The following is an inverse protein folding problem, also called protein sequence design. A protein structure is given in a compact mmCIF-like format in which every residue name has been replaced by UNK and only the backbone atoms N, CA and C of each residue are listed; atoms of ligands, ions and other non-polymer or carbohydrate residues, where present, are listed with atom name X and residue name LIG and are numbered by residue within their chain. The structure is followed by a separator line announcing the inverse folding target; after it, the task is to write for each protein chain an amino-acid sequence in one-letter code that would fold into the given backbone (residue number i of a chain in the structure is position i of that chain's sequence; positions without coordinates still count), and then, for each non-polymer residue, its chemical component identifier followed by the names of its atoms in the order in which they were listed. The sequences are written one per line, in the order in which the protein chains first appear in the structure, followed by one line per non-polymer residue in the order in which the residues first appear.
data_IF_234996339458
#
_entry.id   IF_234996339458
#
_cell.length_a   1.000
_cell.length_b   1.000
_cell.length_c   1.000
_cell.angle_alpha   90.00
_cell.angle_beta   90.00
_cell.angle_gamma   90.00
#
_symmetry.space_group_name_H-M   'P 1'
#
loop_
_entity.id
_entity.type
_entity.pdbx_description
1 polymer ?
#
# COMPACT_ATOMS: atom_id res chain seq x y z
N UNK A 1 -3.49 54.01 -17.52
CA UNK A 1 -4.05 54.71 -18.43
C UNK A 1 -5.78 54.75 -18.34
N UNK A 2 -5.99 56.42 -18.30
CA UNK A 2 -7.33 55.97 -18.34
C UNK A 2 -8.10 56.05 -19.36
N UNK A 3 -9.32 55.34 -18.95
CA UNK A 3 -9.86 54.94 -20.61
C UNK A 3 -11.06 55.89 -20.54
N UNK A 4 -10.96 56.62 -21.36
CA UNK A 4 -11.96 57.72 -21.65
C UNK A 4 -13.36 57.26 -22.48
N UNK A 5 -13.54 56.31 -23.30
CA UNK A 5 -14.47 55.41 -23.85
C UNK A 5 -15.04 54.72 -22.72
N UNK A 6 -14.75 53.88 -21.60
CA UNK A 6 -15.71 53.80 -20.24
C UNK A 6 -15.82 55.05 -19.33
N UNK A 7 -15.23 55.43 -19.37
CA UNK A 7 -15.75 57.52 -19.20
C UNK A 7 -17.03 57.81 -19.11
N UNK A 8 -17.07 57.96 -20.76
CA UNK A 8 -17.90 58.25 -21.65
C UNK A 8 -19.33 57.15 -21.47
N UNK A 9 -19.15 55.76 -20.98
CA UNK A 9 -19.79 54.56 -20.97
C UNK A 9 -19.95 53.98 -22.76
N UNK A 10 -19.23 54.15 -23.39
CA UNK A 10 -18.94 53.60 -24.29
C UNK A 10 -18.16 52.48 -24.79
N UNK A 11 -18.47 52.02 -25.94
CA UNK A 11 -17.59 50.20 -26.04
C UNK A 11 -15.95 50.98 -26.69
N UNK A 12 -14.97 50.98 -26.05
CA UNK A 12 -13.82 50.59 -27.00
C UNK A 12 -13.67 51.16 -28.63
N UNK A 13 -12.74 51.71 -28.96
CA UNK A 13 -13.20 52.51 -30.46
C UNK A 13 -14.27 53.13 -30.80
N UNK A 14 -15.55 53.16 -30.43
CA UNK A 14 -16.80 53.82 -30.68
C UNK A 14 -16.52 55.17 -31.50
N UNK A 15 -16.96 55.28 -32.63
CA UNK A 15 -17.37 56.55 -33.54
C UNK A 15 -17.29 57.79 -32.71
N UNK A 16 -16.25 58.73 -33.89
CA UNK A 16 -16.43 59.84 -33.32
C UNK A 16 -17.88 60.68 -33.05
N UNK A 17 -18.80 60.27 -33.63
CA UNK A 17 -19.73 61.05 -33.63
C UNK A 17 -21.15 60.48 -32.27
N UNK A 18 -20.57 58.89 -32.09
CA UNK A 18 -20.70 58.31 -30.85
C UNK A 18 -20.28 59.21 -29.64
N UNK A 19 -19.09 59.47 -29.56
CA UNK A 19 -18.18 60.14 -28.58
C UNK A 19 -18.78 61.60 -28.22
N UNK A 20 -19.44 62.07 -29.67
CA UNK A 20 -19.77 63.78 -29.36
C UNK A 20 -21.28 63.47 -29.11
N UNK A 21 -21.77 62.47 -29.00
CA UNK A 21 -23.51 62.71 -28.52
C UNK A 21 -23.26 62.05 -27.00
N UNK A 22 -22.52 60.65 -26.80
CA UNK A 22 -22.17 60.68 -24.97
C UNK A 22 -21.72 61.79 -24.36
N UNK A 23 -20.62 62.33 -24.57
CA UNK A 23 -20.14 63.52 -24.62
C UNK A 23 -20.84 64.76 -24.10
N UNK A 24 -21.92 65.20 -24.88
CA UNK A 24 -23.39 65.97 -24.99
C UNK A 24 -24.16 66.17 -23.32
N UNK A 25 -24.62 64.21 -23.97
CA UNK A 25 -25.60 63.71 -23.07
C UNK A 25 -24.79 63.85 -21.19
N UNK A 26 -23.58 63.60 -21.16
CA UNK A 26 -23.25 64.00 -20.04
C UNK A 26 -22.81 64.96 -19.28
N UNK A 27 -22.56 65.82 -20.04
CA UNK A 27 -22.31 67.31 -19.28
C UNK A 27 -23.28 67.86 -19.23
N UNK A 28 -24.67 67.37 -20.07
CA UNK A 28 -25.77 67.95 -19.78
C UNK A 28 -26.12 67.96 -18.42
N UNK A 29 -26.34 66.86 -17.97
CA UNK A 29 -26.14 65.84 -16.40
C UNK A 29 -25.24 66.22 -15.35
N UNK A 30 -24.42 66.75 -15.23
CA UNK A 30 -23.05 67.24 -14.80
C UNK A 30 -22.72 68.05 -14.93
N UNK A 31 -22.93 69.13 -15.83
CA UNK A 31 -22.02 70.60 -15.66
C UNK A 31 -22.53 71.45 -14.14
N UNK A 32 -21.92 71.85 -13.95
CA UNK A 32 -21.21 72.79 -12.53
C UNK A 32 -22.65 73.57 -12.53
N UNK A 33 -22.78 74.29 -13.47
CA UNK A 33 -24.20 74.98 -13.19
C UNK A 33 -25.66 74.53 -12.94
N UNK A 34 -25.80 73.58 -13.29
CA UNK A 34 -26.61 72.63 -13.25
C UNK A 34 -27.01 71.22 -12.18
N UNK A 35 -25.69 70.83 -11.64
CA UNK A 35 -25.36 69.49 -10.65
C UNK A 35 -24.18 70.77 -10.22
N UNK A 36 -24.99 70.54 -8.54
CA UNK A 36 -24.38 71.39 -7.32
C UNK A 36 -23.47 70.26 -6.69
N UNK A 37 -23.50 69.19 -7.08
CA UNK A 37 -23.33 67.96 -6.25
C UNK A 37 -21.28 68.22 -6.35
N UNK A 38 -20.31 68.00 -5.45
CA UNK A 38 -18.94 68.26 -5.77
C UNK A 38 -18.26 67.11 -6.54
N UNK A 39 -19.01 65.91 -6.61
CA UNK A 39 -18.84 64.73 -7.55
C UNK A 39 -18.77 65.65 -9.01
N UNK A 40 -19.91 66.28 -9.51
CA UNK A 40 -20.41 66.79 -10.97
C UNK A 40 -19.14 67.21 -11.24
N UNK A 41 -18.54 68.51 -10.18
CA UNK A 41 -17.63 69.20 -11.35
C UNK A 41 -16.22 67.64 -11.17
N UNK A 42 -15.91 66.97 -10.33
CA UNK A 42 -14.65 65.87 -10.68
C UNK A 42 -15.30 65.58 -12.02
N UNK A 43 -16.58 64.79 -12.03
CA UNK A 43 -16.80 64.13 -13.45
C UNK A 43 -16.68 65.02 -14.94
N UNK A 44 -17.35 66.29 -14.74
CA UNK A 44 -17.13 66.96 -15.84
C UNK A 44 -15.68 67.86 -16.66
N UNK A 45 -14.91 67.16 -14.90
CA UNK A 45 -13.27 67.20 -15.74
C UNK A 45 -13.25 66.09 -16.55
N UNK A 46 -13.57 64.72 -15.81
CA UNK A 46 -13.10 63.73 -16.96
C UNK A 46 -13.70 63.48 -18.34
N UNK A 47 -14.98 64.19 -18.68
CA UNK A 47 -15.68 64.39 -19.66
C UNK A 47 -14.92 65.53 -20.43
N UNK A 48 -14.37 66.40 -20.08
CA UNK A 48 -13.54 67.06 -20.81
C UNK A 48 -12.39 66.78 -21.19
N UNK A 49 -11.89 66.13 -20.62
CA UNK A 49 -10.23 65.04 -20.97
C UNK A 49 -10.94 63.96 -21.91
N UNK A 50 -11.69 63.48 -21.71
CA UNK A 50 -12.29 62.70 -22.91
C UNK A 50 -12.36 63.38 -23.85
N UNK A 51 -13.57 64.12 -24.80
CA UNK A 51 -13.49 64.93 -25.56
C UNK A 51 -12.19 65.76 -26.09
N UNK A 52 -11.24 66.14 -25.33
CA UNK A 52 -10.08 66.57 -25.92
C UNK A 52 -9.40 65.84 -26.40
N UNK A 53 -9.53 64.47 -26.02
CA UNK A 53 -8.58 63.13 -26.50
C UNK A 53 -9.43 62.57 -27.56
N UNK A 54 -10.51 62.78 -27.39
CA UNK A 54 -11.92 61.48 -28.82
C UNK A 54 -12.35 62.51 -29.89
N UNK A 55 -12.08 64.04 -29.57
CA UNK A 55 -13.03 64.80 -30.82
C UNK A 55 -12.41 64.96 -31.96
N UNK A 56 -11.79 64.43 -32.25
CA UNK A 56 -11.36 64.61 -33.70
C UNK A 56 -10.28 63.60 -34.16
N UNK A 57 -10.58 62.83 -35.12
CA UNK A 57 -10.10 61.59 -35.86
C UNK A 57 -8.87 60.99 -35.71
N UNK A 58 -7.90 62.51 -35.59
CA UNK A 58 -6.26 62.01 -35.37
C UNK A 58 -5.65 61.78 -34.21
N UNK A 59 -6.53 62.80 -33.53
CA UNK A 59 -7.03 62.48 -31.71
C UNK A 59 -6.92 61.24 -31.14
N UNK A 60 -8.15 60.54 -31.94
CA UNK A 60 -8.35 59.51 -31.66
C UNK A 60 -7.56 58.60 -31.85
N UNK A 61 -7.10 58.51 -33.41
CA UNK A 61 -6.41 57.57 -33.83
C UNK A 61 -5.00 57.43 -32.76
N UNK A 62 -4.26 58.62 -32.34
CA UNK A 62 -3.65 58.03 -31.46
C UNK A 62 -4.19 57.78 -30.39
N UNK A 63 -4.78 58.21 -29.55
CA UNK A 63 -5.19 57.54 -28.16
C UNK A 63 -5.84 55.68 -28.28
N UNK A 64 -6.61 56.02 -29.49
CA UNK A 64 -6.83 54.46 -29.90
C UNK A 64 -5.14 53.74 -29.68
N UNK A 65 -4.62 53.93 -30.70
CA UNK A 65 -2.52 53.32 -30.61
C UNK A 65 -2.38 53.17 -28.81
N UNK A 66 -2.00 53.93 -28.38
CA UNK A 66 -2.06 54.26 -27.12
C UNK A 66 -2.29 53.43 -26.10
N UNK A 67 -3.79 53.30 -26.42
CA UNK A 67 -4.79 52.40 -25.62
C UNK A 67 -4.91 51.23 -25.79
N UNK A 68 -4.16 50.78 -27.13
CA UNK A 68 -4.25 49.33 -27.52
C UNK A 68 -2.60 48.82 -26.97
N UNK A 69 -1.73 49.51 -27.22
CA UNK A 69 -0.58 49.37 -26.53
C UNK A 69 -0.30 48.79 -25.18
N UNK A 70 -1.19 50.11 -24.34
CA UNK A 70 -1.64 49.44 -23.33
C UNK A 70 -2.20 48.70 -22.82
N UNK A 71 -3.17 47.83 -23.23
CA UNK A 71 -3.83 46.51 -23.66
C UNK A 71 -3.13 45.53 -23.44
N UNK A 72 -2.28 45.35 -24.63
CA UNK A 72 -1.16 44.63 -25.38
C UNK A 72 -0.11 44.66 -23.64
N UNK A 73 0.57 45.50 -23.38
CA UNK A 73 1.42 45.28 -22.20
C UNK A 73 0.64 44.91 -21.06
N UNK A 74 -0.39 44.56 -20.70
CA UNK A 74 -1.38 44.32 -19.76
C UNK A 74 -1.55 42.97 -20.06
N UNK A 75 -1.88 42.52 -21.36
CA UNK A 75 -1.90 41.20 -21.94
C UNK A 75 -0.83 39.87 -21.64
N UNK A 76 0.74 41.07 -21.50
CA UNK A 76 1.26 40.02 -21.68
C UNK A 76 2.10 40.31 -20.40
N UNK A 77 1.73 41.21 -19.23
CA UNK A 77 1.95 41.18 -18.02
C UNK A 77 1.40 39.78 -17.52
N UNK A 78 0.04 39.65 -17.59
CA UNK A 78 -1.06 38.49 -17.25
C UNK A 78 -0.48 37.50 -17.73
N UNK A 79 0.23 37.23 -18.82
CA UNK A 79 0.53 35.80 -19.78
C UNK A 79 1.85 35.69 -18.76
N UNK A 80 2.44 36.37 -18.47
CA UNK A 80 4.26 36.20 -17.62
C UNK A 80 4.23 36.45 -16.45
N UNK A 81 2.83 36.60 -15.55
CA UNK A 81 2.62 36.85 -14.28
C UNK A 81 2.93 35.19 -14.05
N UNK A 82 3.39 34.76 -12.88
CA UNK A 82 3.88 33.15 -12.09
C UNK A 82 2.31 32.51 -11.83
N UNK A 83 1.82 31.74 -12.81
CA UNK A 83 0.42 31.47 -12.11
C UNK A 83 0.52 30.83 -10.93
N UNK A 84 0.39 31.47 -10.20
CA UNK A 84 -0.21 30.79 -8.34
C UNK A 84 -0.52 29.36 -8.30
N UNK A 85 0.18 28.44 -8.32
CA UNK A 85 -0.35 27.03 -8.10
C UNK A 85 -1.22 27.43 -7.14
N UNK A 86 -2.35 26.20 -7.29
CA UNK A 86 -3.66 26.17 -6.25
C UNK A 86 -2.82 25.49 -4.83
N UNK A 87 -1.78 24.65 -4.90
CA UNK A 87 -1.19 24.24 -4.02
C UNK A 87 -0.47 25.23 -3.02
N UNK A 88 0.29 26.49 -3.48
CA UNK A 88 0.99 27.52 -2.71
C UNK A 88 -0.02 28.44 -1.83
N UNK A 89 -1.40 28.15 -2.23
CA UNK A 89 -2.59 28.90 -1.14
C UNK A 89 -2.79 28.25 0.28
N UNK A 90 -2.69 26.89 -0.15
CA UNK A 90 -2.90 26.15 1.04
C UNK A 90 -1.56 25.86 2.27
N UNK A 91 -2.63 25.85 3.50
CA UNK A 91 -1.21 25.70 4.97
C UNK A 91 -0.89 24.20 4.28
N UNK A 92 0.37 23.58 5.33
CA UNK A 92 0.94 22.48 5.12
C UNK A 92 -0.37 21.38 5.47
N UNK A 93 -0.97 21.41 6.14
CA UNK A 93 -1.62 20.55 6.63
C UNK A 93 -3.20 20.45 5.61
N UNK A 94 -3.65 21.45 5.41
CA UNK A 94 -4.79 21.33 3.71
C UNK A 94 -4.28 20.61 2.61
N UNK A 95 -2.98 20.88 2.73
CA UNK A 95 -1.81 20.22 1.50
C UNK A 95 -1.92 18.69 1.27
N UNK A 96 -1.65 18.63 3.20
CA UNK A 96 -1.64 17.05 3.14
C UNK A 96 -2.77 16.27 3.12
N UNK A 97 -3.96 16.72 3.85
CA UNK A 97 -5.58 16.32 3.66
C UNK A 97 -5.61 16.43 1.98
N UNK A 98 -5.34 17.02 1.61
CA UNK A 98 -5.35 17.18 -0.64
C UNK A 98 -5.00 16.34 -0.71
N UNK A 99 -3.88 15.65 -0.50
CA UNK A 99 -2.66 14.81 -1.52
C UNK A 99 -3.13 13.41 -0.51
N UNK A 100 -3.45 13.46 0.93
CA UNK A 100 -3.83 11.72 1.30
C UNK A 100 -5.09 11.58 0.21
N UNK A 101 -6.60 12.89 0.11
CA UNK A 101 -7.82 12.62 -0.92
C UNK A 101 -7.27 12.16 -1.89
N UNK A 102 -6.50 12.54 -2.98
CA UNK A 102 -5.91 12.39 -4.13
C UNK A 102 -5.60 10.73 -4.23
N UNK A 103 -4.95 10.44 -3.19
CA UNK A 103 -3.95 8.83 -2.85
C UNK A 103 -5.35 8.11 -2.73
N UNK A 104 -6.31 8.22 -2.39
CA UNK A 104 -7.52 7.80 -1.67
C UNK A 104 -7.88 7.49 -3.01
N UNK A 105 -8.41 8.29 -4.00
CA UNK A 105 -8.99 8.18 -5.09
C UNK A 105 -8.32 7.40 -5.84
N UNK A 106 -6.68 7.47 -6.37
CA UNK A 106 -6.14 6.80 -6.65
C UNK A 106 -5.82 5.42 -6.39
N UNK A 107 -5.90 5.03 -5.80
CA UNK A 107 -6.03 3.81 -4.88
C UNK A 107 -7.13 3.09 -5.71
N UNK A 108 -8.10 3.87 -4.91
CA UNK A 108 -9.48 3.29 -5.34
C UNK A 108 -9.88 2.88 -6.75
N UNK A 109 -9.33 3.83 -8.02
CA UNK A 109 -9.43 3.59 -9.25
C UNK A 109 -8.73 2.17 -9.50
N UNK A 110 -7.36 2.39 -9.18
CA UNK A 110 -6.53 1.08 -9.56
C UNK A 110 -6.96 0.11 -9.10
N UNK A 111 -7.40 -0.02 -7.67
CA UNK A 111 -8.02 -1.23 -7.20
C UNK A 111 -9.37 -1.54 -8.07
N UNK A 112 -10.34 -0.72 -8.34
CA UNK A 112 -11.48 -0.69 -8.95
C UNK A 112 -11.29 -1.63 -10.59
N UNK A 113 -10.10 -1.29 -11.17
CA UNK A 113 -9.81 -1.61 -12.30
C UNK A 113 -8.87 -3.18 -12.27
N UNK A 114 -8.39 -3.15 -11.36
CA UNK A 114 -8.29 -4.29 -11.00
C UNK A 114 -8.93 -5.55 -10.80
N UNK A 115 -9.81 -5.09 -10.06
CA UNK A 115 -11.10 -6.30 -10.27
C UNK A 115 -12.16 -6.35 -11.33
N UNK A 116 -11.54 -5.62 -12.41
CA UNK A 116 -12.31 -5.67 -13.44
C UNK A 116 -11.25 -7.21 -14.65
N UNK A 117 -10.07 -7.55 -14.25
CA UNK A 117 -9.22 -8.44 -14.40
C UNK A 117 -9.26 -9.48 -13.38
N UNK A 118 -8.99 -9.28 -12.51
CA UNK A 118 -8.87 -10.13 -11.28
C UNK A 118 -10.20 -10.05 -9.99
N UNK A 119 -11.33 -10.39 -10.92
CA UNK A 119 -12.32 -10.61 -9.27
C UNK A 119 -11.71 -10.64 -8.14
N UNK A 120 -12.34 -10.47 -6.82
CA UNK A 120 -12.13 -10.84 -5.62
C UNK A 120 -11.82 -12.19 -5.16
N UNK A 121 -13.23 -12.85 -5.99
CA UNK A 121 -13.42 -14.32 -5.37
C UNK A 121 -11.97 -15.17 -5.56
N UNK A 122 -11.70 -14.82 -6.99
CA UNK A 122 -10.34 -15.35 -7.81
C UNK A 122 -8.78 -14.87 -6.99
N UNK A 123 -8.98 -13.48 -6.17
CA UNK A 123 -7.65 -13.38 -5.26
C UNK A 123 -7.53 -13.97 -4.27
N UNK A 124 -8.98 -13.88 -3.55
CA UNK A 124 -9.30 -14.60 -2.00
C UNK A 124 -9.07 -16.19 -2.32
N UNK A 125 -9.16 -17.02 -3.68
CA UNK A 125 -9.00 -18.06 -3.16
C UNK A 125 -7.66 -18.44 -3.84
N UNK A 126 -6.74 -17.65 -4.77
CA UNK A 126 -4.91 -17.68 -5.09
C UNK A 126 -4.28 -17.49 -3.63
N UNK A 127 -4.76 -16.51 -2.67
CA UNK A 127 -4.43 -16.32 -1.67
C UNK A 127 -4.56 -17.46 -0.31
N UNK A 128 -5.40 -17.91 -0.20
CA UNK A 128 -5.95 -18.77 0.37
C UNK A 128 -4.81 -20.17 -0.01
N UNK A 129 -4.99 -20.20 -1.05
CA UNK A 129 -4.41 -21.56 -1.95
C UNK A 129 -2.84 -21.38 -1.38
N UNK A 130 -2.26 -19.91 -2.00
CA UNK A 130 -0.66 -19.81 -1.62
C UNK A 130 -0.57 -20.08 0.02
N UNK A 131 -1.32 -19.77 0.95
CA UNK A 131 -1.19 -19.64 2.91
C UNK A 131 -1.50 -21.61 2.80
N UNK A 132 -2.24 -22.12 2.21
CA UNK A 132 -2.53 -23.50 2.36
C UNK A 132 -0.53 -23.97 1.73
N UNK A 133 -0.85 -23.65 0.82
CA UNK A 133 0.53 -24.22 -0.09
C UNK A 133 1.86 -24.13 1.02
N UNK A 134 2.33 -22.96 1.74
CA UNK A 134 2.90 -22.40 2.60
C UNK A 134 2.86 -23.43 4.25
N UNK A 135 1.63 -23.78 4.60
CA UNK A 135 1.47 -24.58 5.78
C UNK A 135 1.45 -26.05 5.50
N UNK A 136 1.25 -26.48 4.25
CA UNK A 136 1.93 -27.89 4.05
C UNK A 136 3.26 -27.97 3.77
N UNK A 137 3.97 -27.36 3.10
CA UNK A 137 5.37 -27.75 3.08
C UNK A 137 5.89 -27.42 4.42
N UNK A 138 5.89 -26.66 5.24
CA UNK A 138 6.16 -26.56 6.98
C UNK A 138 5.63 -28.15 7.58
N UNK A 139 4.45 -28.36 7.05
CA UNK A 139 3.53 -29.85 7.96
C UNK A 139 4.50 -30.50 7.44
N UNK A 140 4.61 -30.95 5.62
CA UNK A 140 5.40 -32.10 5.27
C UNK A 140 7.27 -32.11 6.02
N UNK A 141 7.88 -30.90 5.76
CA UNK A 141 9.33 -30.80 6.33
C UNK A 141 9.37 -30.87 7.66
N UNK A 142 8.38 -30.81 8.38
CA UNK A 142 8.45 -30.77 9.97
C UNK A 142 9.51 -31.30 10.33
N UNK A 143 9.52 -33.23 10.15
CA UNK A 143 10.83 -33.71 10.84
C UNK A 143 11.63 -33.90 10.06
N UNK A 144 12.82 -33.44 10.26
CA UNK A 144 13.88 -33.01 9.41
C UNK A 144 14.66 -34.34 9.39
N UNK A 145 15.58 -34.65 8.73
CA UNK A 145 17.21 -35.58 8.40
C UNK A 145 18.17 -34.56 8.33
N UNK A 146 19.10 -35.15 9.24
CA UNK A 146 20.18 -34.72 9.17
C UNK A 146 21.18 -34.24 8.15
N UNK A 147 21.09 -33.24 7.65
CA UNK A 147 22.45 -32.69 6.74
C UNK A 147 21.63 -32.84 5.43
N UNK A 148 20.30 -33.04 5.09
CA UNK A 148 18.83 -32.41 4.34
C UNK A 148 18.71 -31.31 4.19
N UNK A 149 17.80 -30.88 2.88
CA UNK A 149 17.33 -29.73 2.89
C UNK A 149 16.03 -29.10 2.84
N UNK A 150 15.73 -29.97 3.99
CA UNK A 150 14.31 -29.43 4.99
C UNK A 150 14.35 -28.33 5.83
N UNK A 151 15.00 -28.14 6.03
CA UNK A 151 15.14 -26.58 6.91
C UNK A 151 15.27 -25.63 6.01
N UNK A 152 15.32 -26.36 4.52
CA UNK A 152 15.61 -24.74 3.83
C UNK A 152 13.97 -25.00 3.11
N UNK A 153 13.68 -25.91 2.88
CA UNK A 153 11.83 -26.15 2.50
C UNK A 153 11.24 -25.41 3.72
N UNK A 154 11.46 -25.56 4.77
CA UNK A 154 10.38 -25.51 6.12
C UNK A 154 10.60 -23.77 6.18
N UNK A 155 11.96 -23.05 5.95
CA UNK A 155 12.42 -21.74 6.04
C UNK A 155 10.95 -21.13 4.29
N UNK A 156 11.60 -21.47 3.12
CA UNK A 156 10.19 -21.24 2.49
C UNK A 156 9.05 -21.45 2.56
N UNK A 157 8.78 -22.38 3.11
CA UNK A 157 7.44 -22.87 3.53
C UNK A 157 6.78 -21.35 4.79
N UNK A 158 7.39 -21.25 5.63
CA UNK A 158 7.27 -19.57 6.44
C UNK A 158 7.55 -18.48 5.49
N UNK A 159 8.07 -18.66 4.63
CA UNK A 159 8.51 -17.04 3.72
C UNK A 159 6.70 -17.15 3.07
N UNK A 160 6.70 -17.98 2.49
CA UNK A 160 5.45 -18.53 1.74
C UNK A 160 4.15 -18.14 2.07
N UNK A 161 3.80 -19.01 3.06
CA UNK A 161 2.68 -18.50 4.06
C UNK A 161 3.09 -17.06 4.57
N UNK A 162 4.00 -16.65 5.15
CA UNK A 162 3.76 -15.06 5.33
C UNK A 162 3.71 -14.10 4.40
N UNK A 163 4.33 -14.27 3.24
CA UNK A 163 3.71 -13.61 1.52
C UNK A 163 2.44 -13.61 1.34
N UNK A 164 1.37 -14.93 1.77
CA UNK A 164 0.40 -15.43 1.29
C UNK A 164 -0.58 -14.50 2.49
N UNK A 165 -0.14 -14.42 3.65
CA UNK A 165 -0.71 -13.42 5.09
C UNK A 165 -0.50 -12.03 4.82
N UNK A 166 0.99 -11.58 4.13
CA UNK A 166 0.91 -9.81 3.92
C UNK A 166 -0.08 -9.63 2.73
N UNK A 167 -0.07 -10.30 1.49
CA UNK A 167 -0.89 -9.87 0.31
C UNK A 167 -2.67 -10.22 1.11
N UNK A 168 -2.70 -11.28 1.93
CA UNK A 168 -4.29 -11.01 2.14
C UNK A 168 -4.50 -9.60 3.17
N UNK A 169 -3.68 -9.45 4.04
CA UNK A 169 -3.99 -8.19 4.79
C UNK A 169 -4.19 -7.31 3.92
N UNK A 170 -3.14 -6.73 2.87
CA UNK A 170 -3.05 -5.93 2.00
C UNK A 170 -4.16 -6.00 1.48
N UNK A 171 -4.58 -6.75 0.73
CA UNK A 171 -6.00 -7.31 -0.11
C UNK A 171 -7.17 -6.56 1.08
N UNK A 172 -7.77 -7.04 2.21
CA UNK A 172 -8.54 -6.83 3.02
C UNK A 172 -8.24 -4.92 3.07
N UNK A 173 -6.85 -4.55 3.22
CA UNK A 173 -7.13 -3.22 4.18
C UNK A 173 -7.35 -2.27 2.29
N UNK A 174 -6.86 -2.92 1.44
CA UNK A 174 -7.28 -1.84 0.39
C UNK A 174 -9.05 -2.44 0.10
N UNK A 175 -9.34 -3.17 -0.22
CA UNK A 175 -11.04 -3.48 0.42
C UNK A 175 -11.88 -2.48 1.11
N UNK A 176 -11.59 -2.29 2.54
CA UNK A 176 -12.58 -1.97 3.54
C UNK A 176 -11.83 0.03 2.97
N UNK A 177 -10.18 0.51 2.88
CA UNK A 177 -10.32 1.39 2.13
C UNK A 177 -11.10 2.22 1.65
N UNK A 178 -11.43 1.23 0.02
CA UNK A 178 -12.23 1.80 -0.77
C UNK A 178 -13.56 1.76 -0.31
N UNK A 179 -14.30 0.84 0.42
CA UNK A 179 -15.42 0.76 1.43
C UNK A 179 -15.82 2.20 1.50
N UNK A 180 -14.84 2.52 2.59
CA UNK A 180 -14.80 3.67 3.47
C UNK A 180 -15.41 5.10 3.07
N UNK A 181 -14.34 5.15 1.83
CA UNK A 181 -15.09 6.42 0.89
C UNK A 181 -16.31 6.42 0.70
N UNK A 182 -16.67 5.23 0.09
CA UNK A 182 -18.56 5.17 -0.23
C UNK A 182 -19.38 5.57 0.86
N UNK A 183 -18.95 4.68 2.41
CA UNK A 183 -20.12 4.54 3.33
C UNK A 183 -18.58 4.54 4.74
N UNK A 184 -18.95 5.09 5.91
CA UNK A 184 -18.00 4.96 6.75
C UNK A 184 -18.44 3.64 7.53
N UNK A 185 -16.89 2.88 7.94
CA UNK A 185 -17.15 1.89 8.55
C UNK A 185 -16.73 1.97 9.71
N UNK A 186 -17.80 1.24 10.60
CA UNK A 186 -17.68 1.41 11.97
C UNK A 186 -17.01 1.02 13.09
N UNK A 187 -15.92 0.61 12.14
CA UNK A 187 -14.76 -0.32 12.95
C UNK A 187 -13.17 0.31 12.44
N UNK A 188 -12.40 0.32 13.60
CA UNK A 188 -11.07 0.60 13.16
C UNK A 188 -10.51 -0.60 12.48
N UNK A 189 -10.83 -0.78 11.34
CA UNK A 189 -9.94 -2.21 10.06
C UNK A 189 -8.50 -1.76 9.92
N UNK A 190 -8.25 -0.69 10.35
CA UNK A 190 -6.83 -0.99 9.84
C UNK A 190 -6.03 -1.72 11.49
N UNK A 191 -6.34 -1.50 12.36
CA UNK A 191 -6.28 -1.55 13.73
C UNK A 191 -6.41 -3.51 13.41
N UNK A 192 -7.83 -3.95 13.38
CA UNK A 192 -8.10 -5.07 13.42
C UNK A 192 -7.40 -5.77 12.17
N UNK A 193 -7.52 -5.71 11.20
CA UNK A 193 -6.51 -6.28 10.30
C UNK A 193 -5.33 -6.91 10.08
N UNK A 194 -4.60 -5.58 11.13
CA UNK A 194 -2.91 -6.10 12.15
C UNK A 194 -3.24 -6.74 13.01
N UNK A 195 -4.27 -6.62 13.66
CA UNK A 195 -4.42 -7.70 15.14
C UNK A 195 -4.53 -9.11 14.29
N UNK A 196 -5.64 -9.40 13.55
CA UNK A 196 -5.26 -10.54 13.05
C UNK A 196 -4.27 -11.04 11.80
N UNK A 197 -4.03 -10.42 11.32
CA UNK A 197 -2.41 -10.73 10.95
C UNK A 197 -1.57 -11.34 11.75
N UNK A 198 -1.22 -10.77 13.06
CA UNK A 198 -0.36 -11.23 13.89
C UNK A 198 -0.64 -12.39 14.54
N UNK A 199 -1.85 -11.83 14.92
CA UNK A 199 -2.45 -13.14 16.01
C UNK A 199 -2.75 -14.72 14.89
N UNK A 200 -3.45 -14.42 13.39
CA UNK A 200 -3.88 -15.61 13.10
C UNK A 200 -2.39 -16.30 12.09
N UNK A 201 -1.02 -15.39 12.31
CA UNK A 201 -0.05 -16.33 11.81
C UNK A 201 0.39 -17.19 12.82
N UNK A 202 0.78 -16.27 13.90
CA UNK A 202 1.00 -16.95 15.62
C UNK A 202 0.15 -18.26 15.74
N UNK A 203 -0.76 -18.18 15.55
CA UNK A 203 -2.14 -19.43 15.72
C UNK A 203 -2.08 -20.47 14.88
N UNK A 204 -1.41 -19.86 13.51
CA UNK A 204 -1.27 -21.21 12.32
C UNK A 204 0.15 -21.79 12.83
N UNK A 205 1.01 -21.29 13.09
CA UNK A 205 2.33 -21.61 13.60
C UNK A 205 2.21 -22.83 14.62
N UNK A 206 1.86 -22.03 15.69
CA UNK A 206 0.79 -23.08 16.53
C UNK A 206 0.34 -24.18 16.14
N UNK A 207 -0.93 -24.46 15.22
CA UNK A 207 -1.32 -25.37 14.91
C UNK A 207 -0.89 -26.30 14.23
N UNK A 208 0.18 -26.03 13.41
CA UNK A 208 1.19 -26.89 12.62
C UNK A 208 1.82 -27.20 12.91
N UNK A 209 2.54 -26.90 14.42
CA UNK A 209 3.82 -27.60 15.26
C UNK A 209 2.65 -28.11 16.33
N UNK A 210 1.43 -28.08 16.84
CA UNK A 210 0.55 -29.43 17.53
C UNK A 210 0.15 -30.03 16.85
N UNK A 211 -0.38 -30.19 15.56
CA UNK A 211 -0.76 -31.15 14.44
C UNK A 211 0.50 -32.23 13.83
N UNK A 212 1.38 -31.63 13.81
CA UNK A 212 3.03 -32.17 13.30
C UNK A 212 3.02 -33.11 14.81
N UNK A 213 3.29 -32.59 16.05
CA UNK A 213 3.08 -33.41 17.16
C UNK A 213 2.74 -34.03 17.31
N UNK A 214 1.27 -34.25 17.27
CA UNK A 214 0.32 -35.18 17.34
C UNK A 214 0.87 -36.39 16.59
N UNK A 215 0.94 -35.95 14.80
CA UNK A 215 0.76 -36.86 13.90
C UNK A 215 1.84 -37.90 14.49
N UNK A 216 3.07 -37.16 15.28
CA UNK A 216 4.16 -37.93 15.37
C UNK A 216 3.88 -38.71 16.98
N UNK A 217 3.72 -38.49 17.56
CA UNK A 217 3.21 -39.37 18.71
C UNK A 217 1.99 -40.67 18.38
N UNK A 218 0.81 -40.45 17.71
CA UNK A 218 0.35 -41.13 16.77
C UNK A 218 0.83 -41.90 16.37
N UNK A 219 1.67 -42.02 15.11
CA UNK A 219 2.43 -43.07 14.56
C UNK A 219 3.27 -43.75 15.21
N UNK A 220 4.07 -42.68 16.24
CA UNK A 220 5.02 -43.65 17.09
C UNK A 220 4.33 -44.80 18.34
N UNK A 221 3.11 -44.52 18.58
CA UNK A 221 2.28 -45.47 19.39
C UNK A 221 1.66 -46.60 18.82
N UNK A 222 1.23 -46.18 17.39
CA UNK A 222 0.23 -47.30 16.95
C UNK A 222 0.71 -47.80 15.88
N UNK A 223 1.61 -46.96 15.32
CA UNK A 223 2.26 -47.50 13.51
C UNK A 223 3.33 -47.77 13.29
N UNK A 224 4.37 -48.34 14.79
CA UNK A 224 5.72 -48.55 14.54
C UNK A 224 6.28 -49.64 14.73
N UNK A 225 7.73 -49.78 14.05
CA UNK A 225 8.49 -50.81 14.19
C UNK A 225 9.60 -50.16 14.22
N UNK A 226 10.96 -51.51 14.68
CA UNK A 226 12.19 -51.41 15.32
C UNK A 226 13.29 -51.70 14.57
N UNK A 227 14.04 -50.86 14.37
CA UNK A 227 15.57 -51.23 14.08
C UNK A 227 16.32 -50.57 14.55
N UNK A 228 17.93 -51.15 13.85
CA UNK A 228 18.92 -51.22 14.39
C UNK A 228 19.79 -49.92 13.88
N UNK A 229 20.56 -48.67 14.34
CA UNK A 229 20.70 -47.67 13.74
C UNK A 229 22.20 -48.18 14.36
N UNK A 230 23.18 -47.23 13.59
CA UNK A 230 24.65 -46.89 14.41
C UNK A 230 24.74 -45.49 14.35
N UNK A 231 25.09 -45.51 15.57
CA UNK A 231 25.60 -43.69 16.47
C UNK A 231 27.16 -43.34 16.09
N UNK A 232 26.47 -41.70 15.29
CA UNK A 232 27.76 -41.33 14.60
C UNK A 232 28.03 -40.03 15.81
N UNK A 233 28.85 -41.21 16.69
CA UNK A 233 29.76 -39.96 17.84
C UNK A 233 29.98 -38.89 17.39
N UNK A 234 30.77 -38.58 16.23
CA UNK A 234 31.15 -37.19 15.48
C UNK A 234 30.40 -35.94 15.90
N UNK A 235 29.17 -36.58 14.84
CA UNK A 235 28.33 -35.50 15.13
C UNK A 235 27.27 -35.21 16.17
N UNK A 236 27.58 -36.41 17.21
CA UNK A 236 26.53 -36.39 18.68
C UNK A 236 27.17 -35.28 19.40
N UNK A 237 26.12 -35.11 20.30
CA UNK A 237 26.67 -33.63 21.21
C UNK A 237 25.78 -34.79 22.48
N UNK A 238 26.10 -34.19 24.13
CA UNK A 238 25.55 -34.63 25.13
C UNK A 238 24.06 -34.06 25.20
N UNK A 239 22.97 -33.47 24.20
CA UNK A 239 21.64 -33.63 23.87
C UNK A 239 21.03 -34.12 23.05
N UNK A 240 22.08 -34.33 22.22
CA UNK A 240 21.37 -34.65 20.54
C UNK A 240 22.49 -35.63 19.99
N UNK A 241 21.84 -37.34 19.78
CA UNK A 241 22.37 -38.48 19.30
C UNK A 241 21.95 -38.33 17.65
N UNK A 242 23.18 -38.18 16.97
CA UNK A 242 22.98 -38.57 15.47
C UNK A 242 22.90 -40.00 15.30
N UNK A 243 21.77 -40.36 14.37
CA UNK A 243 21.43 -42.19 14.04
C UNK A 243 21.71 -41.92 12.93
N UNK A 244 22.30 -43.54 12.29
CA UNK A 244 22.31 -43.65 10.50
C UNK A 244 22.06 -44.86 10.67
N UNK A 245 20.80 -45.18 10.12
CA UNK A 245 19.39 -46.54 10.18
C UNK A 245 18.74 -46.52 8.71
N UNK A 246 18.55 -48.00 8.28
CA UNK A 246 18.01 -48.38 7.13
C UNK A 246 17.20 -48.61 7.33
N UNK A 247 15.77 -48.62 6.78
CA UNK A 247 14.19 -49.20 6.60
C UNK A 247 14.30 -49.42 5.16
N UNK A 248 13.73 -50.40 4.39
CA UNK A 248 13.31 -50.99 3.53
C UNK A 248 14.05 -50.60 2.31
N UNK A 249 15.45 -50.53 2.96
CA UNK A 249 16.50 -50.23 1.47
C UNK A 249 16.62 -48.73 1.08
N UNK A 250 16.17 -48.19 2.44
CA UNK A 250 16.29 -46.47 2.26
C UNK A 250 17.25 -46.03 3.73
N UNK A 251 18.21 -44.89 3.48
CA UNK A 251 19.21 -44.72 4.33
C UNK A 251 18.48 -43.18 5.28
N UNK A 252 18.41 -43.26 6.49
CA UNK A 252 18.43 -42.18 7.20
C UNK A 252 19.25 -41.90 8.29
N UNK A 253 19.45 -40.71 8.12
CA UNK A 253 19.92 -39.78 9.50
C UNK A 253 19.75 -38.62 10.04
N UNK A 254 19.45 -38.71 11.41
CA UNK A 254 18.82 -38.22 11.92
C UNK A 254 19.46 -37.67 13.35
N UNK A 255 19.07 -36.54 13.62
CA UNK A 255 19.71 -35.79 15.40
C UNK A 255 18.53 -36.03 16.10
N UNK A 256 18.59 -36.96 17.04
CA UNK A 256 17.57 -37.21 18.16
C UNK A 256 17.99 -36.67 19.38
N UNK A 257 16.74 -36.17 20.16
CA UNK A 257 16.57 -35.45 21.30
C UNK A 257 17.17 -36.56 22.02
N UNK A 258 18.14 -36.67 22.98
CA UNK A 258 17.89 -38.05 23.87
C UNK A 258 19.82 -37.53 24.67
N UNK A 259 19.66 -38.31 25.68
CA UNK A 259 21.13 -37.88 26.45
C UNK A 259 21.92 -39.36 25.68
N UNK A 260 23.28 -39.63 25.27
CA UNK A 260 23.64 -40.81 25.35
C UNK A 260 23.99 -41.78 26.41
N UNK A 261 23.94 -41.30 27.44
CA UNK A 261 23.73 -42.32 28.47
C UNK A 261 22.31 -43.19 29.02
N UNK A 262 21.35 -42.13 28.35
CA UNK A 262 19.82 -43.02 28.66
C UNK A 262 19.30 -44.17 27.42
N UNK A 263 20.60 -44.29 26.41
CA UNK A 263 19.90 -45.02 25.06
C UNK A 263 20.29 -46.83 25.48
N UNK A 264 19.37 -47.24 24.79
CA UNK A 264 20.00 -48.52 24.80
C UNK A 264 20.90 -48.91 23.66
N UNK A 265 22.64 -48.82 24.12
CA UNK A 265 23.54 -49.44 23.67
C UNK A 265 24.03 -50.93 23.32
N UNK A 266 23.85 -51.39 22.01
CA UNK A 266 24.23 -52.82 21.61
C UNK A 266 25.60 -52.40 21.15
N UNK A 267 26.60 -53.70 20.99
CA UNK A 267 28.07 -53.75 20.59
C UNK A 267 28.19 -52.73 19.06
N UNK A 268 29.01 -52.01 19.23
CA UNK A 268 29.78 -51.56 18.04
C UNK A 268 29.00 -50.34 17.63
N UNK A 269 29.18 -49.64 18.81
CA UNK A 269 28.33 -47.69 18.63
C UNK A 269 26.36 -48.11 17.82
N UNK A 270 26.30 -49.45 18.17
CA UNK A 270 24.10 -49.37 17.65
C UNK A 270 23.71 -49.17 18.73
N UNK A 271 22.51 -48.66 18.21
CA UNK A 271 21.37 -48.45 19.11
C UNK A 271 20.10 -48.77 18.34
N UNK A 272 18.95 -49.19 19.49
CA UNK A 272 17.72 -49.65 18.87
C UNK A 272 16.91 -48.34 18.60
N UNK A 273 16.44 -47.95 17.15
CA UNK A 273 15.68 -46.56 16.93
C UNK A 273 14.01 -47.17 16.83
N UNK A 274 13.65 -46.69 17.08
CA UNK A 274 11.07 -46.41 17.51
C UNK A 274 11.45 -45.76 15.77
N UNK A 275 10.29 -46.10 14.82
CA UNK A 275 10.35 -45.58 13.67
C UNK A 275 8.65 -45.70 13.41
N UNK A 276 8.23 -44.88 12.81
CA UNK A 276 6.78 -45.18 12.37
C UNK A 276 6.52 -45.76 10.74
N UNK A 277 5.95 -46.86 10.89
CA UNK A 277 5.88 -47.31 9.45
C UNK A 277 5.49 -46.52 8.19
N UNK A 278 4.91 -45.83 8.74
CA UNK A 278 4.31 -45.11 7.70
C UNK A 278 5.51 -43.70 6.86
N UNK A 279 6.07 -43.60 8.10
CA UNK A 279 6.90 -42.77 7.59
C UNK A 279 8.05 -42.83 8.26
N UNK A 280 9.68 -43.08 8.54
CA UNK A 280 10.95 -43.51 8.72
C UNK A 280 11.52 -42.70 9.41
N UNK A 281 11.26 -41.36 9.05
CA UNK A 281 12.10 -40.14 9.32
C UNK A 281 11.35 -39.67 10.67
N UNK A 282 10.21 -40.00 11.15
CA UNK A 282 9.67 -39.94 12.24
C UNK A 282 9.83 -41.15 13.41
N UNK A 283 11.11 -40.85 13.85
CA UNK A 283 11.75 -41.45 14.92
C UNK A 283 12.42 -40.84 16.27
N UNK A 284 12.31 -41.87 16.94
CA UNK A 284 13.12 -41.89 18.21
C UNK A 284 13.94 -42.68 18.57
N UNK A 285 14.97 -42.45 19.43
CA UNK A 285 15.43 -43.27 20.55
C UNK A 285 14.49 -43.99 21.06
N UNK A 286 14.93 -45.37 21.43
CA UNK A 286 14.58 -46.06 22.68
C UNK A 286 15.31 -45.87 23.74
N UNK A 287 14.84 -45.25 25.17
CA UNK A 287 15.51 -45.37 26.34
C UNK A 287 15.40 -46.87 27.07
N UNK A 288 16.21 -46.79 27.77
CA UNK A 288 16.75 -47.75 28.65
C UNK A 288 15.38 -48.58 29.30
N UNK A 289 14.98 -47.66 30.36
CA UNK A 289 13.58 -47.94 30.81
C UNK A 289 12.50 -48.78 29.45
N UNK A 290 12.37 -48.56 28.49
CA UNK A 290 11.70 -49.20 27.10
C UNK A 290 12.07 -50.36 26.55
N UNK A 291 13.09 -50.55 27.26
CA UNK A 291 14.17 -51.96 26.65
C UNK A 291 13.31 -53.27 26.59
N UNK A 292 12.06 -53.16 27.22
CA UNK A 292 11.58 -54.78 27.20
C UNK A 292 10.41 -54.79 26.59
N UNK A 293 10.14 -53.80 25.60
CA UNK A 293 9.30 -54.34 24.56
C UNK A 293 9.98 -53.64 23.03
N UNK A 294 11.19 -54.08 23.25
CA UNK A 294 11.66 -54.12 21.76
C UNK A 294 11.41 -55.78 21.93
N UNK A 295 11.36 -56.26 20.49
CA UNK A 295 11.69 -57.37 20.07
C UNK A 295 13.15 -57.91 20.01
N UNK A 296 13.72 -58.65 20.73
CA UNK A 296 14.79 -59.33 20.89
C UNK A 296 15.53 -59.67 19.53
#
# INVERSE_FOLDING_TARGET
MVNYYKILDLDNYASVEEVKTAYKAKIKIYHPDINKDPDAEEMSKYFNLAKTHLDTQEKKNQYDRELKFAYLIEINRLKSAPKRNYFDKLSRRERSEKLEERRKIQIKEKYERSLESMPLYIRVSGIILLMIWGLQIIFTHHFKQFGAADYFYTILGYLTFATGAAVAANEAYTYFLVKSIKKPVRFNFEKKIGTFLVVGFILSIFLVEGLSVFRGQYLLNNHFAYTVGFVDAESSNGFTVVVDYTVDGKDYKKGMNGDEWEIVKLSGRRTVVKYAIDNPIISKLVNYDERYISPH
#
